data_IF_455718093450
#
_entry.id   IF_455718093450
#
_cell.length_a   1.000
_cell.length_b   1.000
_cell.length_c   1.000
_cell.angle_alpha   90.00
_cell.angle_beta   90.00
_cell.angle_gamma   90.00
#
_symmetry.space_group_name_H-M   'P 1'
#
loop_
_entity.id
_entity.type
_entity.pdbx_description
1 polymer ?
#
# COMPACT_ATOMS: atom_id res chain seq x y z
N UNK A 1 -21.64 52.44 -15.97
CA UNK A 1 -21.18 51.08 -15.56
C UNK A 1 -21.68 49.90 -15.39
N UNK A 2 -21.90 48.97 -16.40
CA UNK A 2 -22.47 48.00 -15.62
C UNK A 2 -21.63 47.12 -14.73
N UNK A 3 -21.90 46.79 -13.51
CA UNK A 3 -20.67 45.77 -12.77
C UNK A 3 -20.84 44.82 -13.08
N UNK A 4 -20.02 44.23 -13.86
CA UNK A 4 -19.68 42.71 -13.99
C UNK A 4 -19.85 41.74 -12.55
N UNK A 5 -20.90 41.49 -12.14
CA UNK A 5 -20.78 40.29 -10.97
C UNK A 5 -20.01 39.61 -11.19
N UNK A 6 -18.58 39.62 -10.69
CA UNK A 6 -17.66 38.10 -10.55
C UNK A 6 -18.29 37.21 -9.90
N UNK A 7 -18.67 36.19 -10.97
CA UNK A 7 -19.04 34.60 -10.96
C UNK A 7 -18.50 33.88 -9.97
N UNK A 8 -18.63 34.00 -7.97
CA UNK A 8 -18.00 33.68 -7.74
C UNK A 8 -18.17 31.96 -7.63
N UNK A 9 -16.72 31.12 -8.27
CA UNK A 9 -16.93 30.11 -8.19
C UNK A 9 -17.34 29.89 -7.18
N UNK A 10 -17.73 28.46 -7.25
CA UNK A 10 -18.96 27.26 -6.42
C UNK A 10 -17.28 27.00 -5.38
N UNK A 11 -17.11 27.03 -4.40
CA UNK A 11 -16.28 27.11 -3.31
C UNK A 11 -16.81 25.25 -2.99
N UNK A 12 -15.64 24.46 -3.79
CA UNK A 12 -15.59 23.13 -3.81
C UNK A 12 -14.91 22.79 -2.74
N UNK A 13 -16.07 22.25 -1.66
CA UNK A 13 -15.84 21.99 -0.48
C UNK A 13 -15.63 20.46 -0.60
N UNK A 14 -14.34 19.59 -0.24
CA UNK A 14 -14.76 18.16 -0.57
C UNK A 14 -13.59 17.72 0.55
N UNK A 15 -13.80 16.40 1.03
CA UNK A 15 -13.21 15.95 2.05
C UNK A 15 -11.84 14.75 1.50
N UNK A 16 -10.86 14.71 2.32
CA UNK A 16 -9.80 13.89 1.59
C UNK A 16 -8.98 13.46 2.53
N UNK A 17 -8.50 11.75 2.31
CA UNK A 17 -7.71 11.53 2.75
C UNK A 17 -5.96 11.74 2.63
N UNK A 18 -5.35 12.11 3.40
CA UNK A 18 -4.01 12.14 3.18
C UNK A 18 -3.22 10.63 2.68
N UNK A 19 -2.75 10.78 1.32
CA UNK A 19 -1.60 9.67 1.54
C UNK A 19 -0.11 10.10 1.55
N UNK A 20 0.04 11.21 2.35
CA UNK A 20 1.55 11.67 2.35
C UNK A 20 1.82 12.06 3.96
N UNK A 21 2.97 12.25 4.70
CA UNK A 21 2.92 13.19 5.79
C UNK A 21 3.77 14.90 5.08
N UNK A 22 2.78 15.96 5.67
CA UNK A 22 3.95 17.46 5.41
C UNK A 22 3.98 17.91 6.54
N UNK A 23 5.16 18.68 6.38
CA UNK A 23 5.73 19.24 7.49
C UNK A 23 5.88 20.81 6.59
N UNK A 24 4.92 21.87 6.57
CA UNK A 24 5.10 22.75 6.36
C UNK A 24 6.46 23.77 6.63
N UNK A 25 7.05 23.46 7.82
CA UNK A 25 8.48 24.14 8.07
C UNK A 25 9.41 23.79 7.01
N UNK A 26 8.96 22.55 5.93
CA UNK A 26 10.38 22.22 5.05
C UNK A 26 9.77 22.66 3.72
N UNK A 27 8.83 23.55 3.32
CA UNK A 27 8.44 23.52 1.86
C UNK A 27 8.69 25.10 2.29
N UNK A 28 9.12 25.72 0.86
CA UNK A 28 9.28 26.84 0.65
C UNK A 28 8.19 27.58 -0.08
N UNK A 29 7.95 28.88 0.34
CA UNK A 29 6.91 29.73 -0.74
C UNK A 29 5.50 29.43 -0.37
N UNK A 30 5.22 29.21 1.37
CA UNK A 30 3.54 28.81 1.78
C UNK A 30 3.18 30.68 1.46
N UNK A 31 1.96 30.31 0.72
CA UNK A 31 1.25 32.03 0.95
C UNK A 31 0.84 32.14 2.32
N UNK A 32 0.68 31.43 3.50
CA UNK A 32 0.34 31.80 5.33
C UNK A 32 0.81 30.51 5.63
N UNK A 33 -0.37 30.71 6.74
CA UNK A 33 -0.09 29.37 7.75
C UNK A 33 0.03 27.90 7.31
N UNK A 34 1.09 27.28 7.28
CA UNK A 34 0.58 25.73 6.32
C UNK A 34 -0.07 24.64 7.27
N UNK A 35 -0.69 24.02 6.88
CA UNK A 35 -1.49 23.00 8.05
C UNK A 35 -0.73 21.95 8.24
N UNK A 36 0.13 21.23 9.12
CA UNK A 36 0.98 20.45 8.98
C UNK A 36 -0.18 18.79 9.48
N UNK A 37 0.28 17.49 8.62
CA UNK A 37 -0.59 16.61 8.34
C UNK A 37 0.03 15.70 8.33
N UNK A 38 -0.31 14.36 8.78
CA UNK A 38 0.07 12.67 8.34
C UNK A 38 -0.63 11.95 7.93
N UNK A 39 -0.20 11.32 7.00
CA UNK A 39 -0.88 9.92 6.37
C UNK A 39 -1.52 9.03 7.29
N UNK A 40 -3.10 9.26 6.32
CA UNK A 40 -4.22 8.14 6.79
C UNK A 40 -4.93 9.90 7.91
N UNK A 41 -4.64 10.73 8.11
CA UNK A 41 -5.47 11.85 8.55
C UNK A 41 -6.46 12.37 7.40
N UNK A 42 -7.69 13.21 7.77
CA UNK A 42 -8.43 13.45 7.25
C UNK A 42 -8.91 14.74 6.98
N UNK A 43 -8.89 15.45 6.03
CA UNK A 43 -8.68 17.05 5.53
C UNK A 43 -10.15 17.37 4.89
N UNK A 44 -10.56 17.97 5.93
CA UNK A 44 -11.81 19.39 5.02
C UNK A 44 -11.42 20.41 4.62
N UNK A 45 -11.17 20.06 3.11
CA UNK A 45 -10.67 21.05 2.08
C UNK A 45 -11.94 21.94 1.97
N UNK A 46 -11.59 23.39 2.58
CA UNK A 46 -12.79 24.25 2.44
C UNK A 46 -12.52 25.46 1.18
N UNK A 47 -11.25 25.19 0.39
CA UNK A 47 -11.47 26.15 -0.39
C UNK A 47 -10.10 25.79 -1.34
N UNK A 48 -10.63 24.56 -2.40
CA UNK A 48 -9.79 24.17 -3.49
C UNK A 48 -9.34 24.71 -4.81
N UNK A 49 -9.93 26.46 -4.80
CA UNK A 49 -9.86 27.18 -6.30
C UNK A 49 -8.82 27.19 -7.17
N UNK A 50 -7.83 27.06 -5.95
CA UNK A 50 -5.84 27.83 -6.75
C UNK A 50 -5.37 26.62 -6.60
N UNK A 51 -4.06 26.51 -7.84
CA UNK A 51 -3.85 25.29 -8.64
C UNK A 51 -2.95 24.82 -7.87
N UNK A 52 -1.95 26.16 -6.65
CA UNK A 52 -0.98 25.30 -6.06
C UNK A 52 -0.95 25.02 -4.52
N UNK A 53 -2.25 25.52 -4.16
CA UNK A 53 -2.30 25.79 -2.31
C UNK A 53 -3.77 25.76 -1.99
N UNK A 54 -4.48 24.74 -1.08
CA UNK A 54 -5.87 24.09 -0.42
C UNK A 54 -5.32 25.02 0.37
N UNK A 55 -7.15 25.12 1.19
CA UNK A 55 -7.33 25.82 2.26
C UNK A 55 -8.01 24.71 3.10
N UNK A 56 -7.93 24.09 3.67
CA UNK A 56 -7.89 23.29 4.87
C UNK A 56 -8.34 23.44 5.93
N UNK A 57 -8.87 22.38 6.67
CA UNK A 57 -8.82 22.12 8.23
C UNK A 57 -8.68 20.21 8.31
N UNK A 58 -8.13 20.45 9.58
CA UNK A 58 -8.17 18.55 10.15
C UNK A 58 -9.47 18.49 10.50
N UNK A 59 -9.92 16.96 10.33
CA UNK A 59 -10.87 16.40 10.92
C UNK A 59 -10.58 15.28 11.62
N UNK A 60 -11.08 16.04 13.13
CA UNK A 60 -10.93 14.43 14.51
C UNK A 60 -11.11 12.99 13.87
N UNK A 61 -11.07 12.14 14.68
CA UNK A 61 -12.02 11.41 14.91
C UNK A 61 -13.02 10.94 15.04
N UNK A 62 -13.18 12.28 15.76
CA UNK A 62 -14.96 12.74 16.58
C UNK A 62 -15.15 13.38 15.68
N UNK A 63 -15.06 13.47 14.97
CA UNK A 63 -15.54 14.54 13.52
C UNK A 63 -15.74 16.03 13.44
N UNK A 64 -14.17 16.27 14.61
CA UNK A 64 -14.38 18.33 14.76
C UNK A 64 -13.16 18.66 14.01
N UNK A 65 -13.40 19.95 13.30
CA UNK A 65 -12.75 20.42 12.39
C UNK A 65 -11.69 21.57 13.48
N UNK A 66 -10.29 21.39 13.03
CA UNK A 66 -9.67 21.81 13.98
C UNK A 66 -8.24 22.93 13.15
N UNK A 67 -7.76 23.65 13.52
CA UNK A 67 -6.46 24.09 13.03
C UNK A 67 -6.54 24.62 11.32
N UNK A 68 -7.08 25.60 10.94
CA UNK A 68 -7.22 26.28 9.55
C UNK A 68 -5.61 26.55 8.89
N UNK A 69 -5.34 25.84 8.02
CA UNK A 69 -4.43 26.58 7.46
C UNK A 69 -4.66 25.97 5.96
N UNK A 70 -3.23 26.24 5.47
CA UNK A 70 -2.90 26.05 3.74
C UNK A 70 -2.11 24.40 3.73
N UNK A 71 -2.35 23.51 2.76
CA UNK A 71 -1.98 22.83 2.19
C UNK A 71 -1.53 22.42 1.11
N UNK A 72 -0.72 21.68 0.30
CA UNK A 72 -0.36 21.36 -1.41
C UNK A 72 -1.47 21.12 -1.69
N UNK A 73 -1.88 21.72 -3.10
CA UNK A 73 -2.84 21.55 -3.96
C UNK A 73 -2.09 19.46 -4.66
N UNK A 74 -2.92 18.85 -4.83
CA UNK A 74 -2.84 17.81 -5.44
C UNK A 74 -1.54 18.05 -6.52
N UNK A 75 -2.08 18.59 -7.60
CA UNK A 75 -0.97 18.99 -8.91
C UNK A 75 0.47 19.56 -8.21
N UNK A 76 0.46 20.52 -7.11
CA UNK A 76 1.38 21.25 -6.81
C UNK A 76 2.93 19.90 -5.86
N UNK A 77 2.17 19.21 -5.49
CA UNK A 77 2.38 18.07 -4.99
C UNK A 77 3.24 16.85 -5.51
N UNK A 78 2.06 16.14 -6.64
CA UNK A 78 2.81 15.15 -7.18
C UNK A 78 4.44 16.11 -8.75
N UNK A 79 3.96 17.28 -8.75
CA UNK A 79 5.12 17.48 -9.67
C UNK A 79 6.06 17.99 -8.93
N UNK A 80 6.27 17.85 -7.24
CA UNK A 80 7.35 17.93 -6.66
C UNK A 80 8.14 16.62 -6.37
N UNK A 81 7.09 15.91 -6.21
CA UNK A 81 7.55 14.68 -6.19
C UNK A 81 8.38 13.71 -7.50
N UNK A 82 7.48 13.83 -8.20
CA UNK A 82 7.95 13.39 -9.63
C UNK A 82 9.34 14.57 -9.84
N UNK A 83 9.70 15.59 -9.62
CA UNK A 83 10.66 16.29 -9.60
C UNK A 83 11.99 15.62 -9.27
N UNK A 84 11.88 15.39 -7.52
CA UNK A 84 12.62 14.92 -6.86
C UNK A 84 13.32 13.20 -7.28
N UNK A 85 12.01 12.43 -7.93
CA UNK A 85 12.79 11.21 -7.89
C UNK A 85 13.14 10.61 -9.74
N UNK A 86 13.06 12.26 -10.12
CA UNK A 86 13.47 12.43 -11.55
C UNK A 86 14.87 12.81 -11.25
N UNK A 87 15.37 13.62 -9.91
CA UNK A 87 16.76 13.97 -9.54
C UNK A 87 17.66 12.96 -8.40
N UNK A 88 17.11 11.82 -8.44
CA UNK A 88 17.61 11.27 -7.38
C UNK A 88 18.12 9.35 -8.18
N UNK A 89 17.86 9.49 -9.78
CA UNK A 89 18.21 8.55 -10.90
C UNK A 89 19.60 8.95 -11.13
N UNK A 90 20.80 9.78 -10.87
CA UNK A 90 22.13 10.33 -10.66
C UNK A 90 22.73 8.85 -10.22
N UNK A 91 23.07 7.40 -10.31
CA UNK A 91 23.51 5.88 -10.59
C UNK A 91 24.50 6.29 -11.71
N UNK A 92 25.65 7.26 -11.72
CA UNK A 92 26.73 7.01 -12.30
C UNK A 92 27.04 6.32 -12.54
N UNK A 93 27.10 5.70 -14.08
CA UNK A 93 27.81 4.64 -14.79
C UNK A 93 28.71 5.23 -15.52
N UNK A 94 29.99 5.62 -14.74
CA UNK A 94 31.27 6.11 -15.45
C UNK A 94 31.66 5.48 -16.00
N UNK A 95 31.51 4.97 -17.08
CA UNK A 95 32.60 4.09 -17.83
C UNK A 95 34.36 4.50 -17.93
N UNK A 96 34.55 3.87 -16.94
CA UNK A 96 36.22 3.60 -16.97
C UNK A 96 37.01 3.51 -18.53
N UNK A 97 37.19 4.09 -19.11
CA UNK A 97 38.20 3.64 -20.55
C UNK A 97 39.10 4.09 -19.72
N UNK A 98 39.87 2.81 -20.05
CA UNK A 98 41.17 2.66 -19.83
C UNK A 98 41.85 3.25 -21.30
N UNK A 99 43.22 3.88 -21.04
CA UNK A 99 44.16 4.28 -21.78
C UNK A 99 44.07 4.32 -23.07
N UNK A 100 44.49 5.39 -24.33
CA UNK A 100 44.99 5.55 -25.02
C UNK A 100 46.17 7.39 -25.16
N UNK A 101 47.22 7.31 -25.61
CA UNK A 101 47.84 8.29 -25.00
C UNK A 101 48.26 9.77 -25.73
N UNK A 102 48.50 10.82 -25.19
CA UNK A 102 48.94 11.99 -26.52
C UNK A 102 47.77 12.92 -27.06
N UNK A 103 47.92 13.98 -27.15
CA UNK A 103 48.46 15.43 -27.32
C UNK A 103 48.43 16.66 -26.89
N UNK A 104 48.98 17.46 -26.42
CA UNK A 104 48.84 18.99 -26.05
C UNK A 104 46.98 19.70 -26.66
N UNK A 105 46.61 20.75 -26.21
CA UNK A 105 46.82 22.23 -26.09
C UNK A 105 45.56 22.69 -25.56
N UNK A 106 46.00 23.49 -24.83
CA UNK A 106 44.74 24.81 -24.48
C UNK A 106 44.28 25.38 -25.34
N UNK A 107 42.78 25.56 -25.05
CA UNK A 107 41.68 26.66 -24.97
C UNK A 107 40.54 26.80 -24.53
N UNK A 108 40.26 27.67 -23.22
CA UNK A 108 38.91 27.33 -22.72
C UNK A 108 38.08 28.27 -24.18
N UNK A 109 36.67 27.71 -24.12
CA UNK A 109 35.17 29.00 -24.64
C UNK A 109 34.01 27.97 -24.56
N UNK A 110 33.36 28.78 -23.33
CA UNK A 110 32.11 28.60 -23.75
C UNK A 110 30.69 27.70 -24.83
N UNK A 111 30.80 26.88 -24.07
CA UNK A 111 29.20 25.91 -24.95
C UNK A 111 27.83 27.11 -24.88
N UNK A 112 27.67 27.95 -25.82
CA UNK A 112 26.21 28.01 -26.37
C UNK A 112 25.64 26.75 -26.96
N UNK A 113 24.24 26.39 -26.69
CA UNK A 113 23.00 25.43 -26.56
C UNK A 113 22.44 25.76 -28.01
N UNK A 114 22.80 25.38 -28.95
CA UNK A 114 21.97 25.46 -30.35
C UNK A 114 21.79 24.10 -30.97
N UNK A 115 20.78 23.60 -31.11
CA UNK A 115 19.70 22.33 -32.01
C UNK A 115 20.70 21.72 -33.26
N UNK A 116 20.35 20.54 -33.06
CA UNK A 116 19.71 19.72 -34.27
C UNK A 116 19.79 18.09 -33.87
N UNK A 117 18.40 17.43 -34.13
CA UNK A 117 18.27 16.06 -34.22
C UNK A 117 18.81 15.78 -35.46
N UNK A 118 19.33 14.92 -35.93
CA UNK A 118 19.33 13.83 -36.73
C UNK A 118 18.03 12.55 -36.45
N UNK A 119 17.19 12.15 -36.90
CA UNK A 119 16.35 11.26 -37.07
C UNK A 119 17.23 9.52 -37.67
N UNK A 120 17.04 9.13 -37.06
CA UNK A 120 17.01 7.43 -37.96
C UNK A 120 17.00 6.42 -37.13
N UNK A 121 15.53 5.48 -37.58
CA UNK A 121 15.03 4.49 -37.61
C UNK A 121 15.52 3.51 -36.60
N UNK A 122 14.56 2.19 -36.04
CA UNK A 122 14.11 1.20 -35.42
C UNK A 122 15.07 -0.06 -36.42
N UNK A 123 15.67 -1.24 -35.13
CA UNK A 123 16.17 -2.41 -35.82
C UNK A 123 15.91 -3.20 -34.51
N UNK A 124 15.13 -4.09 -34.79
CA UNK A 124 14.48 -5.29 -33.82
C UNK A 124 15.43 -5.99 -33.89
N UNK A 125 16.39 -6.60 -32.54
CA UNK A 125 17.09 -8.16 -32.21
C UNK A 125 16.57 -8.19 -31.20
N UNK A 126 15.88 -9.82 -31.55
CA UNK A 126 15.85 -11.13 -30.56
C UNK A 126 16.70 -11.44 -29.98
N UNK A 127 17.17 -12.02 -28.59
CA UNK A 127 17.57 -12.96 -28.38
C UNK A 127 16.86 -13.35 -26.90
N UNK A 128 16.54 -14.42 -26.41
CA UNK A 128 16.81 -15.74 -25.79
C UNK A 128 17.35 -15.60 -24.94
N UNK A 129 16.38 -15.83 -23.66
CA UNK A 129 16.68 -16.75 -22.36
C UNK A 129 17.87 -17.06 -21.78
N UNK A 130 18.15 -17.44 -21.00
CA UNK A 130 19.47 -17.52 -20.19
C UNK A 130 19.35 -17.71 -18.37
N UNK A 131 18.10 -18.78 -17.96
CA UNK A 131 18.13 -18.93 -16.15
C UNK A 131 19.75 -19.85 -16.33
N UNK A 132 20.07 -19.37 -14.95
CA UNK A 132 21.23 -20.26 -14.75
C UNK A 132 21.69 -19.92 -13.01
N UNK A 133 21.70 -20.75 -12.07
CA UNK A 133 21.06 -21.08 -10.72
C UNK A 133 22.62 -21.91 -10.12
N UNK A 134 22.99 -21.55 -8.92
CA UNK A 134 23.52 -21.93 -8.25
C UNK A 134 23.85 -21.99 -6.61
N UNK A 135 22.78 -21.83 -5.11
CA UNK A 135 23.29 -23.72 -4.90
C UNK A 135 24.63 -23.41 -3.92
N UNK A 136 24.35 -24.22 -2.67
CA UNK A 136 25.34 -24.24 -1.87
C UNK A 136 24.79 -25.37 -0.69
N UNK A 137 25.41 -26.14 -0.28
CA UNK A 137 25.43 -27.63 0.04
C UNK A 137 25.11 -27.83 1.09
N UNK A 138 24.00 -28.57 1.83
CA UNK A 138 24.40 -30.16 2.61
C UNK A 138 22.89 -30.98 2.84
N UNK A 139 22.94 -32.37 2.30
CA UNK A 139 22.23 -33.64 2.99
C UNK A 139 21.16 -34.06 2.01
N UNK A 140 20.89 -35.13 1.96
CA UNK A 140 19.97 -35.98 0.51
C UNK A 140 18.27 -36.00 1.74
N UNK A 141 17.59 -36.00 0.97
CA UNK A 141 16.37 -36.52 1.07
C UNK A 141 14.85 -35.30 -0.32
N UNK A 142 14.48 -37.00 -0.94
CA UNK A 142 13.39 -36.53 -1.20
C UNK A 142 12.45 -35.50 -2.44
N UNK A 143 12.99 -35.33 -3.32
CA UNK A 143 12.26 -34.39 -4.62
C UNK A 143 10.70 -34.55 -4.45
N UNK A 144 9.63 -33.88 -4.10
CA UNK A 144 8.60 -34.07 -4.31
C UNK A 144 7.68 -33.18 -3.66
N UNK A 145 7.82 -31.63 -3.28
CA UNK A 145 7.12 -31.06 -2.36
C UNK A 145 7.13 -30.03 -3.19
N UNK A 146 5.61 -29.36 -3.77
CA UNK A 146 5.54 -28.25 -4.61
C UNK A 146 5.37 -26.81 -4.01
N UNK A 147 6.21 -25.55 -4.54
CA UNK A 147 6.34 -24.80 -3.74
C UNK A 147 5.17 -23.98 -3.77
N UNK A 148 4.27 -23.17 -2.66
CA UNK A 148 2.56 -22.61 -3.15
C UNK A 148 2.73 -22.22 -3.80
N UNK A 149 1.77 -21.68 -4.70
CA UNK A 149 1.79 -21.25 -6.41
C UNK A 149 0.70 -20.24 -6.22
N UNK A 150 0.90 -19.08 -6.11
CA UNK A 150 -0.84 -18.39 -5.75
C UNK A 150 -1.23 -18.13 -7.32
N UNK A 151 -2.72 -18.66 -7.02
CA UNK A 151 -3.68 -18.53 -8.03
C UNK A 151 -4.31 -17.16 -7.88
N UNK A 152 -3.57 -15.89 -7.87
CA UNK A 152 -4.20 -15.22 -8.48
C UNK A 152 -4.61 -14.69 -9.91
N UNK A 153 -5.43 -14.49 -9.77
CA UNK A 153 -6.00 -14.34 -11.37
C UNK A 153 -6.17 -12.49 -10.90
N UNK A 154 -5.12 -11.91 -11.52
CA UNK A 154 -5.38 -10.51 -12.03
C UNK A 154 -5.97 -10.44 -12.92
N UNK A 155 -6.89 -9.61 -13.43
CA UNK A 155 -7.35 -9.28 -14.27
C UNK A 155 -5.88 -8.55 -14.73
N UNK A 156 -5.07 -8.93 -15.63
CA UNK A 156 -4.68 -8.76 -16.88
C UNK A 156 -5.13 -7.10 -17.19
N UNK A 157 -4.78 -5.99 -16.18
CA UNK A 157 -4.83 -4.67 -16.69
C UNK A 157 -3.54 -4.32 -18.14
N UNK A 158 -3.41 -4.83 -19.35
CA UNK A 158 -3.21 -4.69 -20.28
C UNK A 158 -3.14 -2.95 -20.38
N UNK A 159 -2.37 -2.39 -19.22
CA UNK A 159 -1.86 -1.21 -19.62
C UNK A 159 -0.64 -0.46 -19.56
N UNK A 160 0.30 -1.43 -20.34
CA UNK A 160 1.87 -1.25 -20.49
C UNK A 160 1.84 0.09 -20.99
N UNK A 161 1.14 0.97 -20.86
CA UNK A 161 1.58 2.72 -21.45
C UNK A 161 2.14 3.25 -20.18
N UNK A 162 3.81 2.98 -20.25
CA UNK A 162 4.47 3.95 -18.91
C UNK A 162 3.88 4.03 -18.26
N UNK A 163 4.50 3.32 -16.61
CA UNK A 163 4.43 3.48 -15.62
C UNK A 163 5.05 4.72 -15.05
N UNK A 164 3.48 5.66 -15.10
CA UNK A 164 4.17 7.23 -14.43
C UNK A 164 3.69 6.76 -12.71
N UNK A 165 4.98 6.81 -12.56
CA UNK A 165 5.31 6.16 -10.72
C UNK A 165 3.94 6.57 -10.37
N UNK A 166 3.01 6.62 -9.73
CA UNK A 166 1.60 6.67 -9.18
C UNK A 166 2.14 7.21 -8.17
N UNK A 167 2.20 8.71 -7.48
CA UNK A 167 2.79 10.13 -6.85
C UNK A 167 1.21 9.64 -5.93
N UNK A 168 1.68 9.34 -5.02
CA UNK A 168 0.33 9.27 -2.85
C UNK A 168 0.41 10.77 -3.10
N UNK A 169 -0.62 10.97 -3.16
CA UNK A 169 -1.11 12.54 -2.54
C UNK A 169 -2.33 12.74 -1.87
N UNK A 170 -4.05 12.90 -2.49
CA UNK A 170 -4.91 12.60 -1.49
C UNK A 170 -5.88 12.16 -2.14
N UNK A 171 -6.80 11.13 -1.37
CA UNK A 171 -7.60 10.43 -1.82
C UNK A 171 -9.06 11.35 -1.44
N UNK A 172 -9.95 11.29 -2.45
CA UNK A 172 -11.07 12.07 -2.02
C UNK A 172 -12.48 11.01 -1.11
N UNK A 173 -12.44 11.36 0.05
CA UNK A 173 -13.40 10.44 0.59
C UNK A 173 -15.05 11.27 1.08
N UNK A 174 -15.61 9.43 1.28
CA UNK A 174 -16.94 10.45 2.15
C UNK A 174 -17.25 9.43 3.34
N UNK A 175 -18.28 9.93 4.39
CA UNK A 175 -18.26 9.41 5.38
C UNK A 175 -19.67 8.47 4.73
N UNK A 176 -19.37 7.46 5.74
CA UNK A 176 -20.56 5.96 5.85
C UNK A 176 -20.68 5.47 7.44
N UNK A 177 -21.68 5.15 7.82
CA UNK A 177 -22.01 4.57 9.04
C UNK A 177 -22.39 2.88 8.41
N UNK A 178 -21.05 2.72 9.49
CA UNK A 178 -21.70 0.87 8.95
C UNK A 178 -22.30 0.34 10.75
N UNK A 179 -22.83 -0.98 9.97
CA UNK A 179 -23.24 -1.87 11.18
C UNK A 179 -22.44 -3.17 11.58
N UNK A 180 -21.55 -3.36 11.14
CA UNK A 180 -20.49 -4.35 11.56
C UNK A 180 -19.20 -3.83 11.94
N UNK A 181 -18.45 -4.98 12.31
CA UNK A 181 -17.10 -4.35 13.03
C UNK A 181 -16.39 -4.94 12.06
N UNK A 182 -15.30 -3.66 11.71
CA UNK A 182 -14.29 -3.79 10.79
C UNK A 182 -13.21 -4.69 10.34
N UNK A 183 -13.09 -5.42 9.38
CA UNK A 183 -11.94 -6.41 9.62
C UNK A 183 -10.67 -5.57 10.28
N UNK A 184 -9.37 -6.89 10.39
CA UNK A 184 -8.31 -6.06 10.18
C UNK A 184 -7.12 -6.63 9.73
N UNK A 185 -6.33 -6.01 8.59
CA UNK A 185 -5.02 -6.42 8.26
C UNK A 185 -4.17 -5.80 8.62
N UNK A 186 -2.81 -6.41 9.16
CA UNK A 186 -1.83 -5.69 9.59
C UNK A 186 -0.79 -6.63 8.35
N UNK A 187 0.16 -5.58 8.11
CA UNK A 187 1.26 -5.43 6.60
C UNK A 187 2.28 -5.04 7.18
N UNK A 188 3.39 -5.89 6.88
CA UNK A 188 4.69 -5.36 7.15
C UNK A 188 5.40 -6.53 8.12
N UNK A 189 6.63 -6.03 8.67
CA UNK A 189 7.53 -6.40 9.54
C UNK A 189 6.77 -6.72 10.70
N UNK A 190 6.60 -7.85 11.92
CA UNK A 190 6.29 -7.79 13.43
C UNK A 190 4.66 -8.74 12.78
N UNK A 191 4.17 -8.37 11.46
CA UNK A 191 2.08 -9.00 11.28
C UNK A 191 1.94 -9.93 12.09
N UNK A 192 2.34 -11.16 11.95
CA UNK A 192 2.44 -12.76 12.90
C UNK A 192 2.13 -12.26 14.06
N UNK A 193 3.38 -11.50 14.97
CA UNK A 193 3.52 -11.77 16.67
C UNK A 193 2.18 -10.66 16.79
N UNK A 194 1.80 -9.54 15.94
CA UNK A 194 1.16 -8.32 16.38
C UNK A 194 -0.48 -9.28 15.97
N UNK A 195 -0.62 -9.78 15.08
CA UNK A 195 -2.17 -10.72 14.84
C UNK A 195 -2.08 -11.90 15.99
N UNK A 196 -1.37 -12.47 16.75
CA UNK A 196 -1.02 -13.41 17.58
C UNK A 196 -1.28 -12.40 19.03
N UNK A 197 -0.85 -11.66 19.00
CA UNK A 197 -1.19 -10.76 20.36
C UNK A 197 -2.43 -10.27 20.34
N UNK A 198 -3.04 -9.94 19.31
CA UNK A 198 -4.63 -9.21 19.50
C UNK A 198 -5.49 -10.50 19.79
N UNK A 199 -5.55 -11.61 19.43
CA UNK A 199 -6.26 -12.31 19.33
C UNK A 199 -6.45 -12.89 20.67
N UNK A 200 -5.17 -13.23 21.16
CA UNK A 200 -4.67 -14.03 22.61
C UNK A 200 -4.86 -12.84 23.84
N UNK A 201 -4.78 -11.69 23.65
CA UNK A 201 -4.74 -10.49 25.08
C UNK A 201 -6.51 -10.16 24.61
N UNK A 202 -6.70 -9.90 23.52
CA UNK A 202 -8.44 -9.47 23.29
C UNK A 202 -9.41 -10.31 22.37
N UNK A 203 -9.95 -11.41 23.03
CA UNK A 203 -10.77 -12.57 22.32
C UNK A 203 -11.65 -12.35 22.58
N UNK A 204 -12.45 -11.53 22.95
CA UNK A 204 -13.75 -10.87 23.10
C UNK A 204 -13.67 -10.11 22.15
N UNK A 205 -12.71 -8.84 21.66
CA UNK A 205 -12.94 -8.26 20.61
C UNK A 205 -12.36 -8.80 18.65
N UNK A 206 -11.54 -9.43 18.94
CA UNK A 206 -10.70 -10.32 17.50
C UNK A 206 -11.39 -11.25 17.78
N UNK A 207 -11.16 -12.11 16.02
CA UNK A 207 -11.18 -13.75 16.13
C UNK A 207 -10.77 -13.97 14.58
N UNK A 208 -10.35 -15.34 14.01
CA UNK A 208 -10.23 -15.23 12.63
C UNK A 208 -11.49 -16.02 11.97
N UNK A 209 -11.24 -15.94 11.39
CA UNK A 209 -12.41 -16.55 10.23
C UNK A 209 -11.86 -18.35 9.90
N UNK A 210 -12.87 -18.66 9.48
CA UNK A 210 -12.58 -19.79 9.14
C UNK A 210 -12.49 -20.01 7.50
N UNK A 211 -10.95 -20.69 6.61
CA UNK A 211 -10.71 -20.56 5.43
C UNK A 211 -11.76 -21.61 4.95
N UNK A 212 -11.68 -21.82 3.19
CA UNK A 212 -11.95 -23.30 3.18
C UNK A 212 -10.96 -23.81 2.79
N UNK A 213 -10.99 -25.24 2.00
CA UNK A 213 -10.10 -26.19 1.35
C UNK A 213 -10.32 -27.06 0.69
N UNK A 214 -10.27 -27.73 -0.28
CA UNK A 214 -10.55 -28.98 -1.30
C UNK A 214 -9.47 -30.13 -0.28
N UNK A 215 -8.62 -29.87 0.50
CA UNK A 215 -7.78 -30.94 1.40
C UNK A 215 -9.01 -31.80 1.92
N UNK A 216 -8.58 -32.94 1.58
CA UNK A 216 -9.26 -34.19 2.68
C UNK A 216 -9.34 -33.59 3.80
N UNK A 217 -10.33 -33.72 4.67
CA UNK A 217 -10.26 -33.27 6.21
C UNK A 217 -9.30 -34.54 6.76
N UNK A 218 -8.87 -33.71 7.93
CA UNK A 218 -8.24 -35.49 9.09
C UNK A 218 -8.54 -35.34 9.87
N UNK A 219 -8.18 -36.68 10.64
CA UNK A 219 -9.10 -37.14 11.52
C UNK A 219 -10.01 -36.29 12.94
N UNK A 220 -8.84 -35.38 13.19
CA UNK A 220 -8.75 -34.45 14.35
C UNK A 220 -9.19 -33.31 14.06
N UNK A 221 -9.68 -32.86 12.83
CA UNK A 221 -10.04 -31.58 12.08
C UNK A 221 -11.36 -31.70 12.27
N UNK A 222 -11.49 -30.57 12.36
CA UNK A 222 -13.82 -29.97 12.60
C UNK A 222 -14.22 -29.65 11.54
N UNK A 223 -14.92 -30.19 10.39
CA UNK A 223 -15.52 -29.16 9.46
C UNK A 223 -16.18 -27.62 10.31
N UNK A 224 -16.04 -26.63 9.53
CA UNK A 224 -16.65 -25.27 10.21
C UNK A 224 -15.55 -24.68 11.36
N UNK A 225 -14.74 -26.02 11.67
CA UNK A 225 -14.15 -25.07 12.86
C UNK A 225 -12.75 -24.64 12.22
N UNK A 226 -11.68 -25.93 11.72
CA UNK A 226 -10.63 -25.95 11.29
C UNK A 226 -10.16 -24.97 10.24
N UNK A 227 -11.73 -26.17 9.05
CA UNK A 227 -11.51 -25.41 7.51
C UNK A 227 -13.14 -25.36 7.39
N UNK A 228 -13.63 -25.04 6.30
CA UNK A 228 -14.87 -25.25 5.63
C UNK A 228 -13.97 -26.28 4.27
N UNK A 229 -14.53 -27.71 4.39
CA UNK A 229 -13.67 -28.64 3.59
C UNK A 229 -14.78 -28.89 2.27
N UNK A 230 -13.88 -28.19 1.26
CA UNK A 230 -14.68 -28.52 0.34
C UNK A 230 -14.63 -29.77 -1.09
N UNK A 231 -15.62 -30.43 -0.96
CA UNK A 231 -15.80 -31.57 -1.63
C UNK A 231 -14.80 -31.79 -2.97
N UNK A 232 -15.69 -31.25 -3.78
CA UNK A 232 -15.52 -30.47 -5.45
C UNK A 232 -14.17 -29.64 -5.78
N UNK A 233 -13.23 -29.88 -5.78
CA UNK A 233 -12.19 -28.70 -6.48
C UNK A 233 -12.81 -27.91 -7.62
N UNK A 234 -13.18 -28.26 -8.54
CA UNK A 234 -14.31 -27.60 -9.57
C UNK A 234 -15.24 -26.94 -9.02
N UNK A 235 -16.01 -27.43 -8.28
CA UNK A 235 -16.77 -25.95 -7.05
C UNK A 235 -15.98 -24.56 -6.71
N UNK A 236 -14.85 -25.31 -5.91
CA UNK A 236 -13.87 -23.77 -5.37
C UNK A 236 -13.28 -23.24 -6.38
N UNK A 237 -12.96 -23.68 -7.36
CA UNK A 237 -11.98 -23.06 -8.62
C UNK A 237 -13.56 -22.10 -9.41
N UNK A 238 -14.85 -22.28 -9.27
CA UNK A 238 -15.82 -21.60 -9.87
C UNK A 238 -16.67 -20.30 -8.38
N UNK A 239 -16.08 -20.90 -7.69
CA UNK A 239 -16.65 -19.91 -6.94
C UNK A 239 -15.40 -18.47 -6.56
N UNK A 240 -14.26 -19.89 -6.47
CA UNK A 240 -12.81 -18.36 -6.75
C UNK A 240 -13.38 -17.11 -7.65
N UNK A 241 -13.62 -17.97 -9.51
CA UNK A 241 -13.78 -17.43 -10.32
C UNK A 241 -15.00 -16.48 -9.74
N UNK A 242 -16.31 -17.00 -9.16
CA UNK A 242 -17.29 -15.63 -8.68
C UNK A 242 -16.98 -14.88 -7.85
N UNK A 243 -15.03 -14.45 -7.70
CA UNK A 243 -15.11 -13.71 -6.74
C UNK A 243 -15.90 -13.42 -5.32
N UNK A 244 -15.90 -15.02 -4.89
CA UNK A 244 -16.66 -14.88 -3.37
C UNK A 244 -15.43 -15.24 -2.12
N UNK A 245 -13.96 -15.16 -2.90
CA UNK A 245 -12.41 -15.19 -2.37
C UNK A 245 -12.09 -13.96 -2.13
N UNK A 246 -11.96 -13.11 -1.52
CA UNK A 246 -10.86 -12.32 -0.72
C UNK A 246 -9.87 -12.29 -1.00
N UNK A 247 -8.93 -14.09 -0.78
CA UNK A 247 -7.78 -14.25 -1.21
C UNK A 247 -7.97 -15.41 -1.06
N UNK A 248 -7.35 -16.41 -2.74
CA UNK A 248 -7.29 -17.73 -2.50
C UNK A 248 -5.78 -18.36 -3.45
N UNK A 249 -5.02 -19.45 -3.08
CA UNK A 249 -4.13 -20.04 -3.30
C UNK A 249 -4.20 -21.31 -3.54
N UNK A 250 -2.96 -21.93 -4.07
CA UNK A 250 -2.99 -23.54 -3.94
C UNK A 250 -1.32 -23.93 -3.09
N UNK A 251 -1.57 -24.79 -2.46
CA UNK A 251 -0.48 -25.56 -1.80
C UNK A 251 -0.58 -27.33 -1.95
N UNK A 252 0.11 -27.78 -2.01
CA UNK A 252 0.30 -29.43 -2.22
C UNK A 252 -1.15 -29.71 -3.17
N UNK A 253 -1.21 -29.25 -3.90
CA UNK A 253 -2.05 -29.32 -4.88
C UNK A 253 -3.69 -29.32 -4.35
N UNK A 254 -3.68 -28.83 -3.25
CA UNK A 254 -5.11 -28.54 -2.86
C UNK A 254 -5.54 -26.78 -2.78
N UNK A 255 -6.34 -26.32 -3.38
CA UNK A 255 -7.29 -24.51 -3.06
C UNK A 255 -7.28 -24.19 -1.67
N UNK A 256 -6.76 -23.33 -1.12
CA UNK A 256 -7.39 -22.71 -0.12
C UNK A 256 -7.75 -21.31 0.04
N UNK A 257 -8.44 -20.84 0.67
CA UNK A 257 -9.32 -19.89 0.08
C UNK A 257 -9.81 -19.00 1.46
N UNK A 258 -9.62 -17.79 1.27
CA UNK A 258 -10.51 -16.97 2.70
C UNK A 258 -12.08 -16.41 1.55
N UNK A 259 -13.16 -17.20 2.35
CA UNK A 259 -14.24 -16.49 1.35
C UNK A 259 -14.29 -15.15 2.06
N UNK A 260 -15.53 -14.23 1.48
CA UNK A 260 -16.25 -13.10 2.03
C UNK A 260 -17.36 -13.14 3.05
N UNK A 261 -18.04 -14.32 2.86
CA UNK A 261 -18.76 -15.11 4.00
C UNK A 261 -18.37 -14.91 5.41
N UNK A 262 -16.89 -15.70 5.47
CA UNK A 262 -16.63 -16.20 6.42
C UNK A 262 -15.48 -14.75 7.32
N UNK A 263 -15.39 -14.06 6.36
CA UNK A 263 -14.89 -12.54 7.19
C UNK A 263 -16.57 -11.99 7.72
N UNK A 264 -17.01 -11.71 6.67
CA UNK A 264 -18.70 -11.09 7.33
C UNK A 264 -19.29 -11.86 8.48
N UNK A 265 -19.48 -12.97 8.83
CA UNK A 265 -20.13 -13.72 10.06
C UNK A 265 -19.21 -13.00 11.22
N UNK A 266 -17.55 -13.42 11.30
CA UNK A 266 -16.85 -12.92 12.13
C UNK A 266 -17.35 -11.36 12.50
N UNK A 267 -17.67 -10.27 11.12
CA UNK A 267 -17.67 -9.03 11.85
C UNK A 267 -19.38 -8.13 12.15
N UNK A 268 -19.96 -9.72 11.91
CA UNK A 268 -21.71 -9.21 12.35
C UNK A 268 -21.74 -9.81 13.96
N UNK A 269 -20.95 -10.75 14.11
CA UNK A 269 -20.65 -11.25 15.33
C UNK A 269 -19.75 -9.91 16.52
N UNK A 270 -20.12 -9.15 16.07
CA UNK A 270 -18.94 -7.74 16.74
C UNK A 270 -17.88 -7.73 17.02
N UNK A 271 -16.93 -8.69 16.22
CA UNK A 271 -15.53 -8.60 16.36
C UNK A 271 -14.96 -8.24 14.94
N UNK A 272 -13.79 -7.91 15.06
CA UNK A 272 -12.73 -7.72 14.27
C UNK A 272 -12.22 -8.71 13.84
N UNK A 273 -11.93 -9.03 12.18
CA UNK A 273 -11.64 -10.63 12.23
C UNK A 273 -10.47 -9.92 11.10
N UNK A 274 -9.60 -10.14 12.18
CA UNK A 274 -8.20 -10.29 11.83
C UNK A 274 -7.59 -11.72 10.49
N UNK A 275 -7.07 -11.17 9.44
CA UNK A 275 -6.70 -11.44 8.08
C UNK A 275 -5.42 -11.21 8.02
N UNK A 276 -4.77 -12.57 7.78
CA UNK A 276 -3.58 -12.55 7.58
C UNK A 276 -3.35 -12.93 5.99
N UNK A 277 -3.50 -12.04 5.20
CA UNK A 277 -3.64 -11.97 3.67
C UNK A 277 -3.22 -10.87 2.93
N UNK A 278 -2.53 -11.01 1.44
CA UNK A 278 -1.65 -10.10 0.85
C UNK A 278 -2.63 -8.55 0.54
N UNK A 279 -2.25 -7.15 0.59
CA UNK A 279 -2.70 -5.99 0.14
C UNK A 279 -3.63 -6.34 -0.86
N UNK A 280 -3.66 -7.19 -1.54
CA UNK A 280 -4.89 -7.21 -2.71
C UNK A 280 -6.13 -7.89 -1.89
N UNK A 281 -6.29 -8.42 -0.89
CA UNK A 281 -7.30 -8.62 -0.39
C UNK A 281 -8.41 -7.14 0.31
N UNK A 282 -7.70 -6.54 0.40
CA UNK A 282 -7.78 -5.06 0.80
C UNK A 282 -9.21 -3.94 -0.12
N UNK A 283 -8.74 -4.71 -1.58
CA UNK A 283 -9.23 -4.01 -2.93
C UNK A 283 -10.59 -4.82 -2.69
N UNK A 284 -10.47 -6.32 -2.47
CA UNK A 284 -12.07 -7.14 -2.63
C UNK A 284 -12.27 -7.05 -1.47
N UNK A 285 -11.67 -6.67 -0.24
CA UNK A 285 -13.29 -6.58 0.67
C UNK A 285 -13.50 -5.06 0.98
N UNK A 286 -13.10 -4.20 -0.06
CA UNK A 286 -14.18 -2.98 -0.53
C UNK A 286 -15.11 -2.93 -1.46
N UNK A 287 -14.99 -3.88 -2.07
CA UNK A 287 -15.86 -4.29 -3.50
C UNK A 287 -16.54 -4.87 -2.69
N UNK A 288 -16.65 -5.60 -1.67
CA UNK A 288 -17.68 -6.77 -0.98
C UNK A 288 -18.44 -5.96 0.13
N UNK A 289 -17.82 -4.40 0.24
CA UNK A 289 -19.02 -3.23 1.13
C UNK A 289 -18.47 -3.98 2.78
N UNK A 290 -16.69 -4.38 2.91
CA UNK A 290 -16.25 -4.54 3.89
C UNK A 290 -15.23 -4.29 4.27
N UNK A 291 -15.33 -2.40 4.57
CA UNK A 291 -14.45 -1.70 4.34
C UNK A 291 -13.34 -1.96 5.60
N UNK A 292 -11.96 -2.70 5.40
CA UNK A 292 -11.10 -2.75 6.29
C UNK A 292 -10.28 -1.57 6.95
N UNK A 293 -9.32 -2.04 8.50
CA UNK A 293 -8.88 -1.49 8.52
C UNK A 293 -7.18 -1.76 8.52
N UNK A 294 -6.65 -1.11 7.54
CA UNK A 294 -5.36 -1.95 7.12
C UNK A 294 -4.40 -0.68 7.63
N UNK A 295 -3.45 -1.94 8.04
CA UNK A 295 -2.47 -1.19 8.57
C UNK A 295 -1.09 -1.67 8.10
N UNK A 296 -0.18 -0.50 7.59
CA UNK A 296 0.97 -0.88 7.04
C UNK A 296 2.17 -1.05 8.38
N UNK A 297 3.31 -1.58 8.79
CA UNK A 297 4.23 -1.89 9.46
C UNK A 297 5.71 -1.15 8.43
N UNK A 298 5.86 0.61 8.75
CA UNK A 298 6.72 0.87 7.74
C UNK A 298 8.24 0.65 8.51
N UNK A 299 9.31 -0.53 8.22
CA UNK A 299 10.38 -0.24 8.60
C UNK A 299 11.08 1.36 8.24
N UNK A 300 12.00 1.38 9.28
CA UNK A 300 12.47 2.49 9.01
C UNK A 300 13.95 2.33 8.08
N UNK A 301 14.49 1.29 8.41
CA UNK A 301 15.44 1.00 7.68
C UNK A 301 16.02 -0.48 8.29
N UNK A 302 17.21 -1.18 7.40
CA UNK A 302 17.07 -2.62 7.25
C UNK A 302 17.60 -2.80 9.03
N UNK A 303 18.21 -1.71 9.71
CA UNK A 303 18.66 -1.99 10.72
C UNK A 303 17.51 -2.24 12.17
N UNK A 304 16.68 -0.76 11.51
CA UNK A 304 15.25 -1.38 12.63
C UNK A 304 14.63 -2.52 12.31
N UNK A 305 14.84 -3.01 11.02
CA UNK A 305 14.44 -4.69 10.79
C UNK A 305 14.94 -5.77 11.82
N UNK A 306 16.20 -5.34 11.87
CA UNK A 306 17.10 -6.15 12.78
C UNK A 306 16.99 -5.93 14.27
N UNK A 307 16.96 -4.73 14.76
CA UNK A 307 16.59 -4.26 15.76
C UNK A 307 15.14 -5.11 16.55
N UNK A 308 13.87 -4.83 15.32
CA UNK A 308 12.96 -5.68 15.94
C UNK A 308 13.00 -6.80 16.33
N UNK A 309 13.83 -7.81 15.47
CA UNK A 309 13.70 -9.12 15.30
C UNK A 309 15.43 -9.66 15.24
N UNK A 310 16.17 -9.58 16.70
CA UNK A 310 17.78 -9.85 16.98
C UNK A 310 18.01 -11.11 16.50
N UNK A 311 16.93 -12.25 15.62
CA UNK A 311 16.96 -13.77 15.74
C UNK A 311 17.53 -13.41 13.74
N UNK A 312 17.43 -12.23 13.45
CA UNK A 312 17.36 -12.48 11.98
C UNK A 312 18.67 -12.02 11.55
N UNK A 313 19.22 -12.73 10.15
CA UNK A 313 20.50 -11.84 9.63
C UNK A 313 19.98 -10.97 8.85
N UNK A 314 20.96 -10.06 8.46
CA UNK A 314 21.29 -8.84 7.73
C UNK A 314 20.96 -9.13 6.43
N UNK A 315 20.80 -10.56 5.76
CA UNK A 315 20.44 -10.71 4.54
C UNK A 315 19.11 -10.90 4.83
N UNK A 316 18.48 -11.55 5.88
CA UNK A 316 16.89 -11.64 5.69
C UNK A 316 16.20 -10.42 6.08
N UNK A 317 17.02 -9.55 7.13
CA UNK A 317 16.60 -7.84 7.14
C UNK A 317 16.25 -6.87 6.07
N UNK A 318 17.39 -7.72 5.14
CA UNK A 318 17.46 -6.81 3.59
C UNK A 318 16.05 -6.75 2.85
N UNK A 319 15.93 -8.16 2.61
CA UNK A 319 14.84 -9.23 2.01
C UNK A 319 13.60 -8.42 2.59
N UNK A 320 13.72 -8.74 3.80
CA UNK A 320 12.08 -8.16 4.26
C UNK A 320 12.13 -6.56 4.44
N UNK A 321 13.05 -5.89 4.45
CA UNK A 321 12.69 -4.16 4.19
C UNK A 321 12.52 -4.06 2.27
N UNK A 322 13.14 -4.62 2.08
CA UNK A 322 12.75 -4.87 0.10
C UNK A 322 11.62 -4.83 0.06
N UNK A 323 10.99 -6.09 0.11
CA UNK A 323 9.78 -6.69 0.74
C UNK A 323 8.65 -5.47 0.99
N UNK A 324 8.92 -5.09 2.23
CA UNK A 324 8.10 -3.60 2.52
C UNK A 324 8.39 -2.62 2.06
N UNK A 325 8.94 -2.27 1.28
CA UNK A 325 9.36 -0.96 0.06
C UNK A 325 8.59 -1.35 -1.10
N UNK A 326 8.64 -2.55 -1.52
CA UNK A 326 7.92 -2.67 -2.78
C UNK A 326 6.34 -3.02 -2.28
N UNK A 327 5.66 -3.18 -1.13
CA UNK A 327 4.14 -3.57 -0.47
C UNK A 327 3.60 -1.84 -0.10
N UNK A 328 4.53 -0.81 -0.42
CA UNK A 328 4.41 0.15 0.57
C UNK A 328 4.24 1.25 -0.98
N UNK A 329 4.77 0.61 -1.81
CA UNK A 329 4.97 1.00 -3.14
C UNK A 329 3.43 0.45 -4.13
N UNK A 330 3.11 -0.90 -3.90
CA UNK A 330 2.28 -1.23 -4.80
C UNK A 330 0.97 -1.27 -3.68
N UNK A 331 0.82 -0.97 -2.80
CA UNK A 331 -0.56 -0.73 -1.90
C UNK A 331 -0.44 0.24 -1.46
N UNK A 332 0.11 1.37 -1.19
CA UNK A 332 0.34 2.42 -0.34
C UNK A 332 -1.05 3.35 -0.76
N UNK A 333 -1.68 3.70 -1.58
CA UNK A 333 -3.10 3.88 -1.44
C UNK A 333 -3.94 3.42 -0.85
N UNK A 334 -4.17 1.90 -0.22
CA UNK A 334 -4.87 1.01 0.17
C UNK A 334 -5.35 1.35 1.64
N UNK A 335 -4.27 1.53 2.13
CA UNK A 335 -3.39 1.36 3.80
C UNK A 335 -4.24 2.63 4.91
N UNK A 336 -5.23 2.54 5.64
CA UNK A 336 -6.15 3.02 6.54
C UNK A 336 -4.68 3.99 6.95
N UNK A 337 -3.84 3.30 7.54
CA UNK A 337 -2.78 3.87 8.55
C UNK A 337 -1.17 3.45 8.31
N UNK A 338 -0.04 3.69 8.35
CA UNK A 338 1.28 3.49 8.16
C UNK A 338 2.00 4.11 10.03
N UNK A 339 2.57 3.04 10.58
CA UNK A 339 2.73 2.47 11.85
C UNK A 339 4.39 2.40 11.21
N UNK A 340 4.88 3.30 12.12
CA UNK A 340 6.58 3.23 12.45
C UNK A 340 6.99 3.12 14.05
N UNK A 341 7.92 2.72 14.40
CA UNK A 341 8.18 2.67 15.44
C UNK A 341 9.64 1.70 15.58
N UNK A 342 10.38 2.65 17.61
CA UNK A 342 11.66 2.18 17.11
C UNK A 342 11.65 0.37 18.00
N UNK A 343 10.59 -0.04 18.64
CA UNK A 343 10.34 -1.43 19.38
C UNK A 343 9.06 -2.32 19.31
N UNK A 344 8.92 -3.52 18.75
CA UNK A 344 7.70 -4.54 18.64
C UNK A 344 6.44 -3.69 19.76
N UNK A 345 6.96 -3.52 20.85
CA UNK A 345 6.19 -3.13 21.80
C UNK A 345 5.31 -1.42 21.83
N UNK A 346 6.22 -0.90 21.22
CA UNK A 346 5.42 0.58 20.18
C UNK A 346 4.62 0.40 19.50
N UNK A 347 5.38 -0.41 18.96
CA UNK A 347 4.48 -0.69 17.08
C UNK A 347 3.15 -1.55 17.76
N UNK A 348 3.08 -2.00 18.79
CA UNK A 348 1.83 -2.85 18.88
C UNK A 348 0.51 -1.82 19.51
N UNK A 349 1.39 -0.64 20.70
CA UNK A 349 0.45 0.60 21.27
C UNK A 349 -0.38 1.13 19.86
N UNK A 350 0.64 1.50 18.55
CA UNK A 350 0.46 2.17 18.02
C UNK A 350 -0.53 1.81 17.36
N UNK A 351 -0.68 -0.26 16.69
CA UNK A 351 -1.46 -0.59 16.02
C UNK A 351 -3.05 -0.43 16.71
N UNK A 352 -2.76 -0.73 18.05
CA UNK A 352 -3.99 -0.87 19.01
C UNK A 352 -4.98 0.89 18.94
N UNK A 353 -4.02 1.53 18.63
CA UNK A 353 -4.64 3.41 18.72
C UNK A 353 -5.45 3.17 17.45
N UNK A 354 -4.68 2.65 16.48
CA UNK A 354 -5.07 3.15 15.12
C UNK A 354 -6.49 1.71 15.19
N UNK A 355 -6.66 1.03 15.57
CA UNK A 355 -7.85 0.08 15.17
C UNK A 355 -8.60 0.62 15.82
N UNK A 356 -8.48 1.23 17.93
CA UNK A 356 -9.47 1.62 18.44
C UNK A 356 -10.09 3.20 17.49
N UNK A 357 -9.21 3.84 16.91
CA UNK A 357 -9.63 5.27 16.48
C UNK A 357 -10.97 4.88 15.24
N UNK A 358 -10.41 3.74 14.48
CA UNK A 358 -11.16 3.35 13.51
C UNK A 358 -12.09 2.25 13.28
N UNK A 359 -12.33 1.75 14.56
CA UNK A 359 -13.41 1.04 14.97
C UNK A 359 -15.24 1.52 14.98
N UNK A 360 -14.68 3.00 15.17
CA UNK A 360 -16.28 3.67 15.18
C UNK A 360 -17.23 3.31 14.12
N UNK A 361 -18.03 3.28 14.52
CA UNK A 361 -19.92 3.36 13.37
C UNK A 361 -19.53 4.23 12.01
N UNK A 362 -18.95 5.43 12.69
CA UNK A 362 -18.99 6.20 11.48
C UNK A 362 -17.63 6.30 10.66
N UNK A 363 -17.41 5.65 9.71
CA UNK A 363 -15.79 5.90 8.81
C UNK A 363 -15.70 6.05 7.42
N UNK A 364 -14.18 6.97 6.80
CA UNK A 364 -14.34 7.79 5.74
C UNK A 364 -14.02 6.37 4.81
N UNK A 365 -14.72 6.57 3.50
CA UNK A 365 -14.94 5.05 2.30
C UNK A 365 -14.07 6.50 1.38
N UNK A 366 -13.47 5.86 0.50
CA UNK A 366 -12.84 6.05 -0.93
C UNK A 366 -14.14 6.55 -1.28
N UNK A 367 -14.72 8.15 -2.30
CA UNK A 367 -15.15 8.58 -3.42
C UNK A 367 -15.13 8.12 -4.57
N UNK A 368 -15.47 7.19 -5.57
CA UNK A 368 -14.73 7.23 -7.17
C UNK A 368 -15.50 8.01 -7.63
N UNK A 369 -16.12 8.96 -7.54
CA UNK A 369 -17.18 9.93 -8.32
C UNK A 369 -16.37 10.95 -8.38
N UNK A 370 -15.82 11.38 -7.19
CA UNK A 370 -15.33 12.47 -6.67
C UNK A 370 -13.51 13.13 -7.57
N UNK A 371 -13.33 13.59 -8.55
CA UNK A 371 -12.34 13.90 -9.03
C UNK A 371 -11.77 15.44 -8.69
N UNK A 372 -10.39 14.87 -7.68
CA UNK A 372 -9.56 16.07 -6.97
C UNK A 372 -8.77 17.29 -8.17
#
# INVERSE_FOLDING_TARGET
MTGTLMRTSQKKSLYVRALFDYDPNKDDGLPSRGLAFRYGEILHVTNASDDEWWQARRVTPQGEEEGLGIIPSRRRWERKQRARDRSVKFQGHMPVILDKQSTLDRKKKNFSFSRKFPFMKSKDDKSEDGSDQERSPTTPENENDPTPFMLCYTQDDTNTEGSEENVLSYEAVQQLTIQYTRPVIILGPLKDRINDDLISEFPDKFGSCVPHTTRSRREYEVDGRDYHFVASREQMERDIQNHLFIEAGQYNDNLYGTSVASVREVAEKGKHCILDVSGNAIKRLQVAQLYPIAIFIKPKSVESVMEMNKRMTEEQAKKTYERALKMEQEFGEYFTAVVQGDTPEEIYVKVKEVIAEQSGPNIWVPCRDQQL
#
